data_IF_147492745244
#
_entry.id   IF_147492745244
#
_cell.length_a   1.000
_cell.length_b   1.000
_cell.length_c   1.000
_cell.angle_alpha   90.00
_cell.angle_beta   90.00
_cell.angle_gamma   90.00
#
_symmetry.space_group_name_H-M   'P 1'
#
loop_
_entity.id
_entity.type
_entity.pdbx_description
1 polymer ?
#
# COMPACT_ATOMS: atom_id res chain seq x y z
N UNK A 1 14.50 21.44 -48.99
CA UNK A 1 13.35 21.83 -47.77
C UNK A 1 12.73 21.03 -46.72
N UNK A 2 13.02 20.71 -45.31
CA UNK A 2 12.15 19.80 -44.46
C UNK A 2 11.72 18.59 -44.68
N UNK A 3 12.44 17.56 -43.96
CA UNK A 3 12.08 17.38 -42.66
C UNK A 3 11.28 15.78 -42.94
N UNK A 4 11.11 15.03 -42.87
CA UNK A 4 10.01 13.75 -42.66
C UNK A 4 10.58 13.38 -40.80
N UNK A 5 9.70 13.82 -40.14
CA UNK A 5 9.98 13.44 -38.38
C UNK A 5 9.12 12.23 -38.24
N UNK A 6 9.84 11.47 -37.68
CA UNK A 6 9.32 10.61 -36.58
C UNK A 6 8.69 10.93 -35.63
N UNK A 7 7.41 10.15 -35.95
CA UNK A 7 6.46 10.08 -35.06
C UNK A 7 6.52 9.00 -34.09
N UNK A 8 6.88 9.48 -32.43
CA UNK A 8 6.85 8.41 -31.54
C UNK A 8 5.55 8.11 -31.22
N UNK A 9 5.15 7.06 -31.28
CA UNK A 9 3.99 6.50 -30.40
C UNK A 9 4.19 6.06 -29.22
N UNK A 10 3.98 7.41 -28.23
CA UNK A 10 4.52 7.23 -26.85
C UNK A 10 2.35 6.25 -26.24
N UNK A 11 2.90 4.77 -26.28
CA UNK A 11 2.04 3.73 -25.44
C UNK A 11 1.96 4.48 -23.77
N UNK A 12 1.48 5.34 -23.67
CA UNK A 12 0.76 5.51 -21.99
C UNK A 12 -0.36 4.61 -21.70
N UNK A 13 0.63 3.62 -20.53
CA UNK A 13 -0.11 2.38 -19.99
C UNK A 13 -0.89 3.47 -18.89
N UNK A 14 -2.36 3.14 -19.08
CA UNK A 14 -3.23 3.81 -18.38
C UNK A 14 -4.14 2.71 -17.11
N UNK A 15 -2.78 2.50 -16.45
CA UNK A 15 -3.21 1.46 -14.97
C UNK A 15 -4.17 2.66 -14.40
N UNK A 16 -5.39 2.43 -15.18
CA UNK A 16 -6.96 3.11 -14.48
C UNK A 16 -7.94 2.05 -14.52
N UNK A 17 -7.55 1.15 -13.46
CA UNK A 17 -8.82 -0.14 -13.64
C UNK A 17 -8.84 -0.60 -11.73
N UNK A 18 -9.12 -0.11 -11.16
CA UNK A 18 -9.59 -0.36 -9.66
C UNK A 18 -9.34 0.50 -8.31
N UNK A 19 -10.64 1.22 -9.15
CA UNK A 19 -11.47 2.27 -8.20
C UNK A 19 -13.00 3.00 -8.58
N UNK A 20 -13.85 2.15 -8.98
CA UNK A 20 -14.59 1.99 -9.34
C UNK A 20 -15.68 2.25 -8.25
N UNK A 21 -15.66 2.98 -7.52
CA UNK A 21 -17.03 3.80 -6.54
C UNK A 21 -18.13 4.11 -6.90
N UNK A 22 -19.09 2.92 -7.30
CA UNK A 22 -20.67 3.40 -7.85
C UNK A 22 -20.95 4.54 -7.17
N UNK A 23 -21.31 5.70 -7.64
CA UNK A 23 -22.16 6.80 -7.39
C UNK A 23 -23.66 6.12 -7.69
N UNK A 24 -24.35 5.80 -6.85
CA UNK A 24 -25.38 5.93 -6.77
C UNK A 24 -26.01 7.52 -6.73
N UNK A 25 -26.70 7.91 -7.97
CA UNK A 25 -27.40 8.93 -8.15
C UNK A 25 -28.82 8.86 -6.97
N UNK A 26 -29.09 9.95 -6.35
CA UNK A 26 -30.29 10.94 -5.60
C UNK A 26 -31.48 9.96 -4.83
N UNK A 27 -31.09 9.80 -3.60
CA UNK A 27 -32.64 10.05 -2.93
C UNK A 27 -32.09 11.01 -2.38
N UNK A 28 -33.01 11.91 -2.00
CA UNK A 28 -32.74 13.39 -1.36
C UNK A 28 -33.96 13.45 -0.42
N UNK A 29 -33.44 13.44 0.93
CA UNK A 29 -33.93 13.67 2.35
C UNK A 29 -33.22 14.19 3.51
N UNK A 30 -33.56 15.02 4.27
CA UNK A 30 -32.94 16.16 5.27
C UNK A 30 -31.60 15.37 6.40
N UNK A 31 -30.70 15.82 6.12
CA UNK A 31 -29.33 15.43 7.49
C UNK A 31 -28.09 15.87 6.66
N UNK A 32 -27.45 16.64 7.54
CA UNK A 32 -26.02 17.00 7.25
C UNK A 32 -25.56 15.88 7.59
N UNK A 33 -24.52 14.83 6.86
CA UNK A 33 -24.08 13.75 6.76
C UNK A 33 -22.73 14.44 6.97
N UNK A 34 -22.17 14.53 7.89
CA UNK A 34 -20.78 15.13 7.15
C UNK A 34 -19.90 14.77 6.22
N UNK A 35 -20.05 15.29 5.70
CA UNK A 35 -18.21 14.70 4.66
C UNK A 35 -17.22 14.47 5.58
N UNK A 36 -17.12 13.17 5.70
CA UNK A 36 -16.09 12.84 7.07
C UNK A 36 -14.39 13.51 5.70
N UNK A 37 -14.18 14.25 6.86
CA UNK A 37 -13.15 15.12 6.45
C UNK A 37 -12.04 14.35 6.06
N UNK A 38 -10.94 13.99 4.90
CA UNK A 38 -10.06 13.02 4.55
C UNK A 38 -9.14 13.51 5.94
N UNK A 39 -9.18 12.35 6.39
CA UNK A 39 -8.46 12.40 7.84
C UNK A 39 -6.81 12.09 7.41
N UNK A 40 -6.24 13.44 7.06
CA UNK A 40 -5.08 13.74 7.66
C UNK A 40 -4.33 13.35 8.31
N UNK A 41 -4.70 11.54 9.20
CA UNK A 41 -3.69 11.31 9.48
C UNK A 41 -2.58 11.44 8.74
N UNK A 42 -1.29 11.96 9.14
CA UNK A 42 -0.06 12.20 8.41
C UNK A 42 0.90 11.05 8.60
N UNK A 43 0.48 10.09 7.32
CA UNK A 43 1.22 8.64 7.45
C UNK A 43 2.48 8.96 7.13
N UNK A 44 3.31 7.64 7.69
CA UNK A 44 4.85 8.77 7.74
C UNK A 44 4.77 8.77 5.96
N UNK A 45 6.21 9.43 5.79
CA UNK A 45 7.18 9.28 4.59
C UNK A 45 7.51 7.97 4.10
N UNK A 46 7.97 7.79 3.25
CA UNK A 46 9.14 6.56 2.51
C UNK A 46 9.71 5.99 3.20
N UNK A 47 10.73 7.44 3.77
CA UNK A 47 11.91 7.60 4.95
C UNK A 47 11.52 6.74 6.39
N UNK A 48 10.33 6.97 7.10
CA UNK A 48 10.00 5.97 7.96
C UNK A 48 9.51 4.66 7.50
N UNK A 49 8.89 4.51 6.39
CA UNK A 49 8.47 2.68 6.12
C UNK A 49 9.60 2.40 5.69
N UNK A 50 10.61 2.60 5.07
CA UNK A 50 11.98 2.46 4.61
C UNK A 50 13.57 3.05 4.93
N UNK A 51 13.26 3.30 6.50
CA UNK A 51 14.53 3.99 6.45
C UNK A 51 16.08 4.00 5.45
N UNK A 52 16.90 4.97 5.35
CA UNK A 52 18.24 4.88 4.73
C UNK A 52 19.15 3.96 4.66
N UNK A 53 19.18 3.91 5.58
CA UNK A 53 19.90 2.68 6.63
C UNK A 53 19.64 0.56 5.48
N UNK A 54 18.36 0.65 6.02
CA UNK A 54 17.84 -0.25 5.60
C UNK A 54 17.73 -0.10 4.32
N UNK A 55 17.81 0.66 3.35
CA UNK A 55 17.02 0.62 2.30
C UNK A 55 18.78 0.31 1.28
N UNK A 56 19.47 1.04 1.82
CA UNK A 56 20.82 1.17 1.12
C UNK A 56 21.85 -0.14 1.57
N UNK A 57 20.96 -1.18 2.37
CA UNK A 57 21.18 -2.35 2.50
C UNK A 57 20.19 -3.17 1.34
N UNK A 58 19.38 -2.83 1.27
CA UNK A 58 18.50 -4.20 0.73
C UNK A 58 18.32 -3.74 -0.66
N UNK A 59 18.42 -2.36 -1.35
CA UNK A 59 17.66 -1.88 -2.32
C UNK A 59 19.49 -0.88 -2.58
N UNK A 60 20.57 -1.61 -2.78
CA UNK A 60 21.81 -0.74 -3.35
C UNK A 60 21.80 -0.60 -4.59
N UNK A 61 21.74 1.47 -4.66
CA UNK A 61 21.91 1.88 -5.54
C UNK A 61 20.48 2.32 -6.42
N UNK A 62 19.47 1.61 -5.89
CA UNK A 62 18.41 1.96 -6.07
C UNK A 62 18.03 3.36 -5.69
N UNK A 63 17.43 4.47 -6.88
CA UNK A 63 16.51 5.59 -6.57
C UNK A 63 15.06 5.65 -6.30
N UNK A 64 14.24 6.19 -5.18
CA UNK A 64 13.08 5.98 -4.68
C UNK A 64 12.44 7.38 -5.31
N UNK A 65 11.36 7.18 -5.39
CA UNK A 65 10.46 8.34 -5.56
C UNK A 65 8.91 7.74 -4.63
N UNK A 66 8.71 8.82 -4.04
CA UNK A 66 7.45 9.26 -3.59
C UNK A 66 6.45 9.66 -4.08
N UNK A 67 5.10 9.09 -4.19
CA UNK A 67 3.87 9.38 -4.59
C UNK A 67 2.84 9.16 -3.14
N UNK A 68 1.60 10.07 -3.15
CA UNK A 68 0.06 9.64 -2.53
C UNK A 68 -1.15 9.69 -3.24
N UNK A 69 -1.01 8.43 -3.92
CA UNK A 69 -2.09 7.93 -4.07
C UNK A 69 -3.32 7.96 -3.70
N UNK A 70 -3.44 7.93 -2.61
CA UNK A 70 -4.79 7.41 -1.16
C UNK A 70 -4.94 8.35 0.11
N UNK A 71 -5.45 8.78 0.41
CA UNK A 71 -5.90 9.33 1.77
C UNK A 71 -5.77 8.07 3.18
N UNK A 72 -6.16 6.87 2.52
CA UNK A 72 -6.18 5.75 3.61
C UNK A 72 -4.85 4.58 3.48
N UNK A 73 -4.35 5.07 2.37
CA UNK A 73 -2.97 4.12 2.31
C UNK A 73 -1.60 5.05 2.47
N UNK A 74 -0.61 4.69 2.99
CA UNK A 74 0.50 5.45 3.22
C UNK A 74 0.99 6.03 2.18
N UNK A 75 2.37 6.43 1.81
CA UNK A 75 2.89 6.87 0.75
C UNK A 75 3.15 5.57 0.35
N UNK A 76 3.47 5.68 -1.80
CA UNK A 76 3.93 4.79 -2.24
C UNK A 76 5.47 5.18 -2.68
N UNK A 77 5.89 4.02 -1.66
CA UNK A 77 7.57 4.44 -2.33
C UNK A 77 7.70 3.09 -3.08
N UNK A 78 8.40 3.97 -4.47
CA UNK A 78 8.73 3.38 -5.52
C UNK A 78 10.25 3.26 -5.72
N UNK A 79 10.99 1.95 -5.93
CA UNK A 79 12.79 2.10 -5.88
C UNK A 79 12.54 1.54 -7.24
N UNK A 80 13.57 2.32 -8.09
CA UNK A 80 13.91 1.30 -9.68
C UNK A 80 15.19 1.51 -9.12
N UNK A 81 15.53 0.65 -10.13
CA UNK A 81 17.07 0.12 -9.82
C UNK A 81 17.80 0.70 -10.88
N UNK A 82 19.23 1.03 -10.82
CA UNK A 82 19.83 2.04 -11.79
C UNK A 82 20.50 0.80 -12.44
N UNK A 83 21.39 -0.55 -12.08
CA UNK A 83 21.78 -1.50 -12.91
C UNK A 83 21.15 -2.13 -13.52
N UNK A 84 19.79 -2.80 -13.24
CA UNK A 84 18.86 -3.19 -14.37
C UNK A 84 17.77 -2.96 -14.49
N UNK A 85 17.70 -2.26 -15.92
CA UNK A 85 16.14 -2.22 -16.59
C UNK A 85 15.17 -3.04 -16.34
N UNK A 86 13.83 -2.41 -15.79
CA UNK A 86 12.66 -3.27 -15.50
C UNK A 86 12.62 -3.39 -14.25
N UNK A 87 13.51 -3.53 -13.51
CA UNK A 87 13.49 -3.68 -11.59
C UNK A 87 13.07 -3.09 -11.13
N UNK A 88 11.77 -2.99 -10.40
CA UNK A 88 10.85 -1.69 -9.73
C UNK A 88 10.26 -2.46 -8.64
N UNK A 89 10.53 -2.00 -7.21
CA UNK A 89 10.22 -2.51 -6.16
C UNK A 89 9.19 -1.08 -5.78
N UNK A 90 7.87 -1.71 -5.28
CA UNK A 90 7.29 -1.06 -4.34
C UNK A 90 6.73 -1.00 -3.34
N UNK A 91 6.95 -0.22 -2.19
CA UNK A 91 6.30 -0.59 -0.93
C UNK A 91 5.17 0.61 -0.27
N UNK A 92 4.15 -0.22 0.24
CA UNK A 92 3.48 0.88 0.90
C UNK A 92 2.38 0.20 1.74
N UNK A 93 2.07 1.20 3.22
CA UNK A 93 1.24 0.88 4.06
C UNK A 93 -0.54 0.80 3.58
N UNK A 94 -1.25 0.07 3.74
CA UNK A 94 -2.87 -0.30 3.96
C UNK A 94 -3.23 0.15 5.07
N UNK A 95 -3.63 0.77 5.86
CA UNK A 95 -3.95 1.41 6.90
C UNK A 95 -5.63 1.25 7.08
N UNK A 96 -6.45 0.39 7.76
CA UNK A 96 -7.72 -0.09 7.86
C UNK A 96 -8.34 -0.07 9.30
N UNK A 97 -9.00 0.26 9.99
CA UNK A 97 -9.51 -0.21 11.21
C UNK A 97 -10.27 -1.01 11.62
N UNK A 98 -10.86 -2.04 10.64
CA UNK A 98 -11.03 -3.57 10.71
C UNK A 98 -9.88 -4.58 10.49
N UNK A 99 -8.50 -4.11 10.73
CA UNK A 99 -7.69 -5.36 10.37
C UNK A 99 -7.19 -5.52 11.38
N UNK A 100 -7.03 -4.86 12.62
CA UNK A 100 -6.25 -5.01 13.83
C UNK A 100 -7.56 -6.52 14.74
N UNK A 101 -9.06 -6.21 14.22
CA UNK A 101 -9.99 -7.05 14.75
C UNK A 101 -10.11 -8.47 14.22
N UNK A 102 -9.66 -8.16 12.43
CA UNK A 102 -9.96 -9.57 11.57
C UNK A 102 -8.74 -10.67 12.10
N UNK A 103 -9.36 -12.18 12.58
CA UNK A 103 -8.34 -13.18 12.06
C UNK A 103 -7.74 -13.58 11.13
N UNK A 104 -6.63 -14.18 11.40
CA UNK A 104 -5.55 -14.17 10.40
C UNK A 104 -6.31 -14.82 9.26
N UNK A 105 -6.89 -15.93 9.17
CA UNK A 105 -7.79 -16.72 7.54
C UNK A 105 -8.19 -15.12 6.71
N UNK A 106 -8.84 -14.62 7.70
CA UNK A 106 -9.91 -13.12 7.27
C UNK A 106 -9.20 -12.15 6.37
N UNK A 107 -7.62 -12.05 7.28
CA UNK A 107 -6.62 -11.42 6.28
C UNK A 107 -6.50 -11.64 5.38
N UNK A 108 -5.92 -13.01 5.08
CA UNK A 108 -5.00 -13.77 3.78
C UNK A 108 -6.02 -13.91 3.01
N UNK A 109 -7.14 -14.30 3.05
CA UNK A 109 -8.13 -14.64 2.13
C UNK A 109 -8.38 -13.74 0.95
N UNK A 110 -8.31 -12.98 0.49
CA UNK A 110 -8.19 -12.15 -0.23
C UNK A 110 -7.26 -12.76 -0.87
N UNK A 111 -5.82 -12.31 -1.07
CA UNK A 111 -4.52 -12.79 -1.61
C UNK A 111 -4.54 -13.96 -1.51
N UNK A 112 -5.20 -15.02 -0.84
CA UNK A 112 -5.43 -16.38 -0.97
C UNK A 112 -6.36 -17.12 -2.33
N UNK A 113 -7.14 -16.46 -2.18
CA UNK A 113 -8.38 -16.57 -3.26
C UNK A 113 -7.86 -16.19 -4.92
N UNK A 114 -6.89 -15.22 -4.83
CA UNK A 114 -6.10 -14.80 -5.90
C UNK A 114 -5.15 -15.80 -6.62
N UNK A 115 -5.18 -17.16 -6.11
CA UNK A 115 -3.53 -18.04 -6.07
C UNK A 115 -2.74 -17.55 -5.36
N UNK A 116 -2.62 -16.87 -4.24
CA UNK A 116 -1.67 -16.59 -3.65
C UNK A 116 -1.41 -17.76 -2.61
N UNK A 117 -0.27 -17.54 -2.03
CA UNK A 117 0.18 -18.47 -1.20
C UNK A 117 0.74 -17.70 0.60
N UNK A 118 0.37 -18.34 1.95
CA UNK A 118 0.42 -18.34 2.82
C UNK A 118 2.05 -18.24 3.37
N UNK A 119 2.67 -17.19 3.58
CA UNK A 119 4.07 -16.86 4.05
C UNK A 119 4.55 -16.94 5.34
N UNK A 120 4.28 -18.28 5.84
CA UNK A 120 4.36 -18.50 7.63
C UNK A 120 5.55 -17.91 8.28
N UNK A 121 6.55 -17.70 7.81
CA UNK A 121 7.91 -17.50 7.82
C UNK A 121 8.13 -14.98 8.28
N UNK A 122 6.73 -14.93 7.75
CA UNK A 122 6.48 -13.49 8.13
C UNK A 122 5.66 -13.30 8.93
N UNK A 123 4.81 -14.43 9.57
CA UNK A 123 3.79 -14.25 10.66
C UNK A 123 2.20 -14.06 9.66
N UNK A 124 1.27 -13.27 10.28
CA UNK A 124 0.24 -13.16 9.31
C UNK A 124 0.68 -12.40 7.97
N UNK A 125 0.45 -13.34 6.51
CA UNK A 125 1.66 -13.16 5.42
C UNK A 125 1.06 -13.90 4.28
N UNK A 126 0.78 -13.10 2.85
CA UNK A 126 0.56 -14.23 2.24
C UNK A 126 1.45 -13.16 0.82
N UNK A 127 1.65 -14.27 -0.05
CA UNK A 127 2.39 -13.63 -1.49
C UNK A 127 1.49 -14.40 -2.68
N UNK A 128 1.18 -13.33 -3.34
CA UNK A 128 1.21 -13.66 -4.88
C UNK A 128 1.97 -13.75 -6.04
N UNK A 129 2.65 -14.78 -5.94
CA UNK A 129 3.39 -15.13 -7.79
C UNK A 129 2.44 -14.27 -8.90
N UNK A 130 3.24 -13.78 -9.66
CA UNK A 130 3.07 -13.44 -11.32
C UNK A 130 1.20 -12.87 -11.41
N UNK A 131 1.08 -11.82 -10.36
CA UNK A 131 -0.29 -10.83 -10.98
C UNK A 131 0.26 -10.14 -11.92
N UNK A 132 1.10 -10.31 -12.59
CA UNK A 132 1.75 -9.82 -13.76
C UNK A 132 3.11 -10.35 -13.63
N UNK A 133 3.58 -11.02 -15.35
CA UNK A 133 4.83 -11.77 -15.57
C UNK A 133 5.94 -11.06 -14.81
N UNK A 134 6.94 -12.28 -13.50
CA UNK A 134 7.92 -11.94 -13.49
C UNK A 134 7.99 -10.70 -12.47
N UNK A 135 6.38 -11.01 -11.52
CA UNK A 135 5.72 -9.87 -10.14
C UNK A 135 6.12 -10.99 -9.58
N UNK A 136 6.27 -10.68 -7.93
CA UNK A 136 5.59 -10.98 -6.85
C UNK A 136 5.37 -9.92 -5.84
N UNK A 137 3.98 -10.09 -5.43
CA UNK A 137 3.19 -9.21 -4.34
C UNK A 137 3.22 -9.90 -3.13
N UNK A 138 3.84 -9.43 -2.28
CA UNK A 138 3.10 -9.71 -0.87
C UNK A 138 2.76 -8.95 0.20
N UNK A 139 1.78 -9.54 0.98
CA UNK A 139 1.14 -8.47 1.56
C UNK A 139 1.00 -9.47 3.26
N UNK A 140 1.55 -8.45 3.96
CA UNK A 140 2.06 -8.66 5.08
C UNK A 140 1.46 -7.70 6.54
N UNK A 141 0.65 -8.10 8.15
CA UNK A 141 0.36 -7.16 8.43
C UNK A 141 1.48 -7.12 9.86
N UNK A 142 0.89 -6.10 10.43
CA UNK A 142 1.71 -5.58 11.80
C UNK A 142 0.91 -5.70 12.75
N UNK A 143 1.06 -6.25 13.77
CA UNK A 143 0.41 -6.92 14.65
C UNK A 143 0.04 -5.72 15.43
N UNK A 144 0.67 -4.87 15.67
CA UNK A 144 0.87 -3.58 16.71
C UNK A 144 0.07 -1.95 16.21
N UNK A 145 -0.03 -2.62 14.62
CA UNK A 145 -0.42 -1.41 13.87
C UNK A 145 -1.90 -2.10 13.01
N UNK A 146 -2.98 -1.35 12.72
CA UNK A 146 -4.29 -1.55 12.12
C UNK A 146 -3.85 -1.13 10.50
N UNK A 147 -2.63 -1.78 10.12
CA UNK A 147 -2.28 -1.63 8.97
C UNK A 147 -1.56 -3.46 7.89
N UNK A 148 -1.57 -2.99 6.60
CA UNK A 148 -0.99 -3.94 5.64
C UNK A 148 0.10 -3.50 5.35
N UNK A 149 1.09 -3.85 5.38
CA UNK A 149 2.49 -3.48 4.21
C UNK A 149 2.14 -4.28 3.22
N UNK A 150 2.31 -3.77 1.91
CA UNK A 150 2.16 -4.18 0.70
C UNK A 150 3.71 -3.87 -0.28
N UNK A 151 4.34 -5.24 -0.54
CA UNK A 151 5.43 -5.15 -1.09
C UNK A 151 4.95 -5.86 -2.35
N UNK A 152 5.47 -5.34 -3.64
CA UNK A 152 5.99 -5.37 -5.37
C UNK A 152 6.89 -5.15 -5.45
N UNK A 153 7.27 -6.47 -6.08
CA UNK A 153 8.83 -6.54 -6.47
C UNK A 153 8.50 -7.01 -8.13
N UNK A 154 8.98 -5.58 -9.36
CA UNK A 154 8.89 -6.79 -10.53
C UNK A 154 10.51 -6.54 -11.26
N UNK A 155 10.27 -7.64 -12.08
CA UNK A 155 11.93 -7.89 -12.45
C UNK A 155 12.78 -8.92 -12.16
N UNK A 156 13.92 -9.02 -11.93
CA UNK A 156 15.15 -9.83 -11.52
C UNK A 156 14.44 -10.07 -10.00
N UNK A 157 14.83 -11.47 -9.69
CA UNK A 157 14.95 -11.88 -8.56
C UNK A 157 14.03 -11.78 -7.81
N UNK A 158 12.99 -12.01 -8.01
CA UNK A 158 11.22 -11.28 -7.18
C UNK A 158 11.11 -11.54 -5.80
N UNK A 159 11.56 -12.30 -5.34
CA UNK A 159 11.50 -13.29 -3.99
C UNK A 159 12.31 -12.50 -2.86
N UNK A 160 13.33 -11.73 -3.68
CA UNK A 160 13.81 -10.53 -2.13
C UNK A 160 12.26 -9.81 -2.07
N UNK A 161 10.95 -9.43 -2.73
CA UNK A 161 10.17 -8.97 -1.90
C UNK A 161 9.98 -9.42 -0.37
N UNK A 162 10.45 -10.70 -0.17
CA UNK A 162 9.90 -11.38 0.83
C UNK A 162 11.02 -10.66 2.03
N UNK A 163 12.41 -10.59 1.81
CA UNK A 163 13.46 -10.08 2.23
C UNK A 163 13.26 -8.44 2.66
N UNK A 164 12.44 -7.89 1.77
CA UNK A 164 12.33 -6.39 1.92
C UNK A 164 11.14 -5.91 2.78
N UNK A 165 10.14 -6.88 2.15
CA UNK A 165 8.71 -7.28 3.23
C UNK A 165 9.46 -7.47 4.86
N UNK A 166 10.05 -8.55 5.21
CA UNK A 166 10.34 -8.98 6.18
C UNK A 166 11.13 -7.58 7.40
N UNK A 167 12.10 -6.71 6.41
CA UNK A 167 12.70 -5.67 7.03
C UNK A 167 11.89 -4.78 7.25
N UNK A 168 11.37 -4.43 5.92
CA UNK A 168 10.38 -3.44 6.40
C UNK A 168 9.20 -3.54 7.71
N UNK A 169 8.76 -4.71 7.76
CA UNK A 169 7.89 -4.86 8.77
C UNK A 169 8.87 -4.81 10.31
N UNK A 170 10.39 -5.33 10.09
CA UNK A 170 11.23 -5.09 11.73
C UNK A 170 11.49 -3.72 11.90
N UNK A 171 11.68 -2.15 10.94
CA UNK A 171 11.28 -1.38 10.98
C UNK A 171 10.08 -0.26 11.39
N UNK A 172 9.29 -0.92 11.35
CA UNK A 172 8.05 -0.01 12.00
C UNK A 172 7.57 0.11 13.04
N UNK A 173 7.79 0.99 13.78
CA UNK A 173 7.61 1.73 14.45
C UNK A 173 5.55 2.27 15.02
N UNK A 174 5.27 1.09 15.74
CA UNK A 174 3.79 1.70 15.93
C UNK A 174 2.75 2.89 16.15
N UNK A 175 4.15 3.47 17.01
CA UNK A 175 4.19 5.20 17.32
C UNK A 175 3.76 5.78 15.83
N UNK A 176 4.26 6.18 15.24
CA UNK A 176 4.59 6.36 13.50
C UNK A 176 2.93 6.44 12.91
N UNK A 177 2.09 5.20 12.97
CA UNK A 177 0.96 4.51 12.72
C UNK A 177 -0.16 5.58 13.99
N UNK A 178 -0.50 6.40 13.85
CA UNK A 178 -1.75 7.46 14.34
C UNK A 178 -2.55 7.31 13.64
N UNK A 179 -4.04 6.23 13.31
CA UNK A 179 -5.25 6.40 13.28
C UNK A 179 -6.13 7.47 14.40
N UNK A 180 -6.15 8.28 14.00
CA UNK A 180 -7.39 9.44 14.92
C UNK A 180 -8.63 8.25 15.22
N UNK A 181 -8.78 7.48 16.16
CA UNK A 181 -9.62 7.24 16.99
C UNK A 181 -10.95 8.64 16.90
N UNK A 182 -12.23 8.39 15.76
CA UNK A 182 -13.11 9.38 15.51
C UNK A 182 -13.86 9.90 17.49
N UNK A 183 -13.75 11.05 17.50
CA UNK A 183 -14.67 11.71 19.06
C UNK A 183 -15.36 10.30 18.95
N UNK A 184 -15.74 10.19 20.33
CA UNK A 184 -16.87 9.62 20.66
C UNK A 184 -17.96 10.64 20.95
N UNK A 185 -19.11 10.30 20.44
CA UNK A 185 -19.86 11.54 20.22
C UNK A 185 -20.70 11.62 21.99
N UNK A 186 -20.22 12.43 22.04
CA UNK A 186 -21.09 12.49 23.95
C UNK A 186 -22.45 12.14 24.15
N UNK A 187 -23.00 11.16 24.00
CA UNK A 187 -24.27 10.99 24.48
C UNK A 187 -24.52 11.67 25.09
N UNK A 188 -25.26 12.91 24.46
CA UNK A 188 -26.22 13.71 25.71
C UNK A 188 -27.27 13.13 26.28
N UNK A 189 -27.22 12.51 27.39
CA UNK A 189 -28.46 11.71 28.32
C UNK A 189 -29.17 13.18 28.57
N UNK A 190 -29.97 13.14 27.88
CA UNK A 190 -31.16 14.43 28.27
C UNK A 190 -32.07 13.51 29.72
N UNK A 191 -31.53 14.29 30.61
CA UNK A 191 -32.25 14.09 31.42
C UNK A 191 -33.55 14.50 31.35
N UNK A 192 -35.42 13.38 31.94
CA UNK A 192 -36.19 13.64 31.95
C UNK A 192 -36.46 15.09 32.72
#
# INVERSE_FOLDING_TARGET
>A
MRAGGRVALWVTLAMGLACRSRATEADADAGATGRVAPVNAMLPACEVLLPSDVRESMLPGFTMKEDRACPTCGPLCTFRSASEKDVTVSVTWDCKPHYSQADTQALLQPTLSLGGEEIPALGKAAARRAPAQGMLQVMAWDDDTPCALIVTWLGGSPEQALDVARLALGATRPDSFRVPVPPESELDSGTP
#
